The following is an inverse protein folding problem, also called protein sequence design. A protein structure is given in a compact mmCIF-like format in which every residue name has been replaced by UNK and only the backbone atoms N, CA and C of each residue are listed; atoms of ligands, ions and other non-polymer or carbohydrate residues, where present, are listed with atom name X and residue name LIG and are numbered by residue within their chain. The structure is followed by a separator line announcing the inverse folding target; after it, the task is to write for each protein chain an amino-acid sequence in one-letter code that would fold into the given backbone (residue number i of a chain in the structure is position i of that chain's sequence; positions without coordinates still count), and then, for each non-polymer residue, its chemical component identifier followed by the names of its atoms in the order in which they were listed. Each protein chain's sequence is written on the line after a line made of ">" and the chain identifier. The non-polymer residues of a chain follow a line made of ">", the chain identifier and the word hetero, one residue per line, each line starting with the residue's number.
data_IF_571466492191
#
_entry.id   IF_571466492191
#
_cell.length_a   1.000
_cell.length_b   1.000
_cell.length_c   1.000
_cell.angle_alpha   90.00
_cell.angle_beta   90.00
_cell.angle_gamma   90.00
#
_symmetry.space_group_name_H-M   'P 1'
#
loop_
_entity.id
_entity.type
_entity.pdbx_description
1 polymer ?
#
# COMPACT_ATOMS: atom_id res chain seq x y z
N UNK A 1 13.13 -11.05 -9.32
CA UNK A 1 12.88 -12.32 -8.87
C UNK A 1 13.87 -12.87 -8.11
N UNK A 2 15.04 -13.82 -8.91
CA UNK A 2 16.10 -13.94 -7.77
C UNK A 2 16.79 -13.92 -6.97
N UNK A 3 16.91 -12.27 -6.61
CA UNK A 3 17.49 -10.96 -5.91
C UNK A 3 16.70 -11.39 -4.59
N UNK A 4 15.29 -11.56 -4.55
CA UNK A 4 14.29 -11.03 -3.52
C UNK A 4 13.18 -12.03 -3.40
N UNK A 5 12.46 -11.76 -4.56
CA UNK A 5 11.29 -13.14 -4.09
C UNK A 5 11.62 -14.36 -3.96
N UNK A 6 12.80 -15.13 -4.76
CA UNK A 6 12.55 -16.09 -3.97
C UNK A 6 13.41 -16.59 -3.16
N UNK A 7 14.59 -15.41 -2.32
CA UNK A 7 15.51 -15.69 -1.58
C UNK A 7 13.74 -15.47 -0.42
N UNK A 8 13.04 -14.75 -0.17
CA UNK A 8 12.01 -13.69 0.63
C UNK A 8 10.87 -15.50 0.51
N UNK A 9 10.60 -16.15 -0.36
CA UNK A 9 9.48 -17.58 -0.16
C UNK A 9 10.76 -18.59 0.47
N UNK A 10 11.51 -18.77 0.06
CA UNK A 10 12.93 -19.68 0.66
C UNK A 10 12.59 -19.59 2.34
N UNK A 11 12.51 -18.10 2.79
CA UNK A 11 13.21 -17.72 4.40
C UNK A 11 11.57 -17.92 4.79
N UNK A 12 10.56 -18.31 3.93
CA UNK A 12 9.16 -18.05 4.65
C UNK A 12 8.68 -16.89 5.13
N UNK A 13 9.49 -15.68 4.40
CA UNK A 13 8.95 -14.25 5.09
C UNK A 13 7.33 -13.86 4.74
N UNK A 14 6.70 -14.04 6.60
CA UNK A 14 5.70 -13.36 6.92
C UNK A 14 5.52 -12.86 7.69
N UNK A 15 4.37 -12.00 8.24
CA UNK A 15 4.14 -11.73 9.23
C UNK A 15 3.21 -12.09 9.50
N UNK A 16 2.61 -12.84 10.29
CA UNK A 16 1.68 -13.57 10.76
C UNK A 16 0.83 -14.66 9.44
N UNK A 17 0.21 -14.67 9.27
CA UNK A 17 -0.51 -15.19 8.10
C UNK A 17 -0.05 -14.11 6.65
N UNK A 18 -0.01 -12.97 6.75
CA UNK A 18 0.22 -11.72 6.01
C UNK A 18 1.93 -11.96 5.27
N UNK A 19 2.09 -11.68 3.67
CA UNK A 19 2.89 -11.62 3.31
C UNK A 19 3.92 -10.55 2.85
N UNK A 20 2.77 -9.52 3.37
CA UNK A 20 3.73 -8.28 3.88
C UNK A 20 4.67 -7.87 2.31
N UNK A 21 4.14 -7.82 1.33
CA UNK A 21 5.13 -7.46 0.30
C UNK A 21 5.65 -6.31 0.11
N UNK A 22 4.99 -5.45 0.55
CA UNK A 22 4.89 -3.84 0.67
C UNK A 22 5.92 -3.46 1.51
N UNK A 23 6.43 -4.48 2.60
CA UNK A 23 7.80 -3.96 3.50
C UNK A 23 9.08 -4.11 2.81
N UNK A 24 9.23 -5.15 2.05
CA UNK A 24 10.35 -5.11 1.24
C UNK A 24 10.50 -4.59 -0.34
N UNK A 25 9.25 -4.47 -0.79
CA UNK A 25 8.69 -4.25 -2.57
C UNK A 25 9.37 -2.34 -2.08
N UNK A 26 9.13 -1.45 -0.85
CA UNK A 26 8.99 -0.14 -1.24
C UNK A 26 10.88 0.05 -0.73
N UNK A 27 11.44 -0.77 0.17
CA UNK A 27 12.89 -0.73 0.43
C UNK A 27 13.80 -0.72 -1.16
N UNK A 28 13.06 -1.38 -1.96
CA UNK A 28 13.70 -2.18 -3.11
C UNK A 28 13.77 -0.99 -4.29
N UNK A 29 12.09 -0.84 -3.76
CA UNK A 29 12.27 0.76 -5.06
C UNK A 29 12.83 1.69 -4.58
N UNK A 30 12.83 1.94 -3.82
CA UNK A 30 13.67 3.17 -2.77
C UNK A 30 15.22 2.88 -2.76
N UNK A 31 15.94 1.82 -3.26
CA UNK A 31 17.30 1.45 -3.75
C UNK A 31 17.25 1.87 -4.72
N UNK A 32 16.59 1.65 -5.83
CA UNK A 32 16.86 2.51 -7.17
C UNK A 32 16.13 3.65 -7.67
N UNK A 33 15.74 3.81 -6.85
CA UNK A 33 15.66 5.41 -6.79
C UNK A 33 16.81 6.29 -6.50
N UNK A 34 17.34 5.72 -5.71
CA UNK A 34 18.93 6.39 -5.05
C UNK A 34 19.91 6.09 -6.25
N UNK A 35 20.26 4.62 -6.64
CA UNK A 35 20.50 4.77 -8.01
C UNK A 35 20.92 5.01 -9.10
N UNK A 36 19.93 5.95 -9.62
CA UNK A 36 18.96 6.32 -10.52
C UNK A 36 19.57 8.14 -10.48
N UNK A 37 18.82 8.18 -9.33
CA UNK A 37 19.75 9.52 -8.90
C UNK A 37 21.27 10.22 -8.77
N UNK A 38 21.73 9.09 -8.32
CA UNK A 38 23.30 9.18 -8.16
C UNK A 38 23.80 9.21 -9.63
N UNK A 39 23.01 8.59 -10.31
CA UNK A 39 24.03 8.48 -12.11
C UNK A 39 23.06 9.74 -12.78
N UNK A 40 22.11 10.65 -12.33
CA UNK A 40 21.59 11.79 -12.90
C UNK A 40 22.17 13.03 -11.98
N UNK A 41 22.69 12.54 -11.07
CA UNK A 41 23.30 13.93 -10.14
C UNK A 41 22.06 14.84 -9.67
N UNK A 42 21.31 13.84 -9.50
CA UNK A 42 20.37 14.29 -8.15
C UNK A 42 20.93 14.49 -6.91
N UNK A 43 19.87 15.52 -6.41
CA UNK A 43 20.46 16.27 -5.04
C UNK A 43 19.69 15.81 -3.73
N UNK A 44 18.19 15.49 -4.01
CA UNK A 44 16.93 14.85 -3.92
C UNK A 44 15.80 14.20 -4.26
N UNK A 45 15.29 13.28 -3.69
CA UNK A 45 14.28 12.42 -4.09
C UNK A 45 12.87 12.75 -3.52
N UNK A 46 12.27 13.24 -4.24
CA UNK A 46 10.46 13.33 -4.00
C UNK A 46 9.43 11.94 -4.43
N UNK A 47 8.77 12.05 -3.15
CA UNK A 47 7.52 11.21 -3.12
C UNK A 47 6.95 11.47 -2.81
N UNK A 48 5.73 10.71 -3.19
CA UNK A 48 3.72 11.15 -2.70
C UNK A 48 3.23 10.33 -1.99
N UNK A 49 3.97 9.78 -1.07
CA UNK A 49 3.78 8.72 0.11
C UNK A 49 2.24 9.54 1.35
N UNK A 50 1.45 9.36 1.51
CA UNK A 50 0.79 10.02 2.41
C UNK A 50 1.56 9.58 3.65
N UNK A 51 0.88 10.58 4.59
CA UNK A 51 1.27 10.42 5.90
C UNK A 51 0.82 9.44 7.04
N UNK A 52 -0.14 9.38 6.39
CA UNK A 52 -0.74 7.93 7.15
C UNK A 52 -0.91 6.56 7.11
N UNK A 53 0.63 6.34 6.30
CA UNK A 53 0.48 4.98 5.91
C UNK A 53 2.27 4.49 6.06
N UNK A 54 2.21 3.63 6.41
CA UNK A 54 3.99 2.88 6.55
C UNK A 54 4.86 3.14 5.47
N UNK A 55 4.29 3.30 4.23
CA UNK A 55 5.05 3.20 2.97
C UNK A 55 5.69 4.62 2.99
N UNK A 56 5.40 5.82 3.36
CA UNK A 56 6.60 6.79 3.85
C UNK A 56 7.65 6.36 4.65
N UNK A 57 7.76 5.13 5.81
CA UNK A 57 8.84 5.63 6.37
C UNK A 57 9.87 4.34 5.91
N UNK A 58 8.95 3.67 5.37
CA UNK A 58 9.95 2.38 4.25
C UNK A 58 10.41 3.16 2.96
N UNK A 59 9.88 4.09 2.62
CA UNK A 59 11.04 4.95 1.23
C UNK A 59 12.07 5.48 2.23
N UNK A 60 12.04 6.30 2.83
CA UNK A 60 12.82 7.24 3.69
C UNK A 60 13.80 6.56 4.26
N UNK A 61 13.41 5.91 5.07
CA UNK A 61 14.64 5.28 5.88
C UNK A 61 15.44 4.19 5.01
N UNK A 62 15.42 3.35 3.55
CA UNK A 62 15.45 3.42 2.67
C UNK A 62 16.50 4.29 1.97
N UNK A 63 15.73 5.52 1.81
CA UNK A 63 16.98 6.26 0.85
C UNK A 63 18.13 6.46 1.83
N UNK A 64 17.72 7.39 3.23
CA UNK A 64 18.86 7.34 4.25
C UNK A 64 19.97 6.33 4.28
N UNK A 65 19.50 5.40 4.22
CA UNK A 65 20.36 3.61 4.44
C UNK A 65 21.26 3.58 3.55
N UNK A 66 20.77 4.07 2.25
CA UNK A 66 21.65 4.13 0.77
C UNK A 66 22.39 5.83 0.13
N UNK A 67 21.59 6.73 0.64
CA UNK A 67 21.99 8.02 0.47
C UNK A 67 21.56 9.03 1.78
N UNK A 68 22.67 8.63 2.64
CA UNK A 68 22.28 9.36 3.46
C UNK A 68 22.57 11.42 3.66
N UNK A 69 22.99 11.74 2.06
CA UNK A 69 23.81 12.99 1.84
C UNK A 69 22.28 13.53 0.74
N UNK A 70 21.55 12.58 0.87
CA UNK A 70 20.50 13.00 -0.44
C UNK A 70 18.89 13.22 0.21
N UNK A 71 18.59 14.55 -0.27
CA UNK A 71 17.42 15.15 0.75
C UNK A 71 15.92 14.30 -0.05
N UNK A 72 15.28 14.61 0.97
CA UNK A 72 13.89 13.77 0.79
C UNK A 72 12.77 15.04 1.10
N UNK A 73 12.53 15.20 -0.26
CA UNK A 73 11.47 15.94 -0.77
C UNK A 73 9.89 15.38 -0.06
N UNK A 74 8.90 15.39 0.70
CA UNK A 74 7.34 14.65 1.24
C UNK A 74 6.64 15.36 0.62
N UNK A 75 5.68 16.21 0.00
CA UNK A 75 5.16 17.33 -0.14
C UNK A 75 3.97 17.32 0.79
N UNK A 76 3.42 16.17 1.37
CA UNK A 76 2.19 15.64 2.14
C UNK A 76 2.56 16.45 3.53
N UNK A 77 3.68 16.75 3.59
CA UNK A 77 4.11 16.94 5.42
C UNK A 77 3.77 18.57 5.08
N UNK A 78 4.00 19.15 4.06
CA UNK A 78 3.75 20.79 3.92
C UNK A 78 2.48 21.00 3.11
N UNK A 79 1.94 20.49 2.49
CA UNK A 79 0.87 20.62 1.80
C UNK A 79 -0.57 20.84 2.37
N UNK A 80 -1.29 21.63 1.93
CA UNK A 80 -2.71 21.78 2.86
C UNK A 80 -3.69 20.53 2.67
N UNK A 81 -3.29 19.78 0.89
CA UNK A 81 -3.72 18.52 0.57
C UNK A 81 -3.26 17.32 1.41
N UNK A 82 -3.90 17.33 2.59
CA UNK A 82 -3.44 16.60 3.61
C UNK A 82 -4.98 15.63 4.05
N UNK A 83 -5.87 15.37 3.25
CA UNK A 83 -6.58 13.72 2.88
C UNK A 83 -7.06 13.45 1.01
N UNK A 84 -7.34 12.56 1.20
CA UNK A 84 -7.90 12.10 0.14
C UNK A 84 -8.84 12.72 -0.71
N UNK A 85 -9.91 13.49 0.01
CA UNK A 85 -11.02 13.99 -0.32
C UNK A 85 -10.15 15.14 -0.95
N UNK A 86 -9.53 15.79 -0.04
CA UNK A 86 -8.96 17.10 -0.50
C UNK A 86 -7.65 17.40 -1.96
N UNK A 87 -8.01 15.87 -1.72
CA UNK A 87 -6.84 15.74 -3.43
C UNK A 87 -7.74 15.29 -4.13
N UNK A 88 -9.01 14.77 -4.25
CA UNK A 88 -10.08 14.51 -4.89
C UNK A 88 -10.17 15.63 -5.86
N UNK A 89 -10.95 16.34 -4.57
CA UNK A 89 -11.47 18.25 -4.61
C UNK A 89 -10.52 19.10 -5.92
N UNK A 90 -9.20 18.89 -5.19
CA UNK A 90 -8.35 19.55 -6.21
C UNK A 90 -8.11 19.12 -7.13
N UNK A 91 -8.22 17.72 -7.78
CA UNK A 91 -7.64 16.92 -8.79
C UNK A 91 -8.94 18.11 -9.96
N UNK A 92 -10.48 18.02 -9.19
CA UNK A 92 -11.80 18.21 -9.59
C UNK A 92 -11.60 19.77 -10.33
N UNK A 93 -11.35 20.48 -9.30
CA UNK A 93 -11.10 21.99 -9.50
C UNK A 93 -9.76 22.36 -10.67
N UNK A 94 -8.71 21.37 -11.00
CA UNK A 94 -7.73 21.48 -11.86
C UNK A 94 -7.85 20.67 -12.93
N UNK A 95 -9.40 19.75 -13.24
CA UNK A 95 -9.68 19.05 -14.27
C UNK A 95 -7.87 18.12 -14.40
N UNK A 96 -7.67 17.50 -13.32
CA UNK A 96 -6.78 16.42 -13.69
C UNK A 96 -7.78 15.17 -13.32
N UNK A 97 -7.37 14.22 -14.74
CA UNK A 97 -8.19 13.40 -15.09
C UNK A 97 -8.30 12.11 -13.81
N UNK A 98 -8.95 11.72 -12.97
CA UNK A 98 -9.07 10.70 -11.75
C UNK A 98 -9.74 9.34 -12.28
N UNK A 99 -9.44 8.09 -12.39
CA UNK A 99 -9.91 7.06 -12.01
C UNK A 99 -10.81 6.80 -11.21
N UNK A 100 -10.53 7.50 -10.06
CA UNK A 100 -10.89 7.13 -8.57
C UNK A 100 -12.28 8.32 -8.31
N UNK A 101 -13.38 7.46 -7.69
CA UNK A 101 -14.54 8.33 -7.19
C UNK A 101 -14.17 8.16 -5.85
N UNK A 102 -14.83 8.95 -4.77
CA UNK A 102 -15.12 8.91 -3.52
C UNK A 102 -16.19 7.54 -2.94
N UNK A 103 -16.55 6.86 -4.07
CA UNK A 103 -17.24 5.47 -3.59
C UNK A 103 -16.47 4.30 -3.79
N UNK A 104 -15.77 4.63 -4.75
CA UNK A 104 -14.73 3.60 -5.06
C UNK A 104 -13.24 3.75 -4.79
N UNK A 105 -12.63 4.41 -3.02
CA UNK A 105 -11.74 4.38 -3.04
C UNK A 105 -10.79 4.01 -2.40
N UNK A 106 -11.69 2.36 -2.78
CA UNK A 106 -10.19 1.40 -2.23
C UNK A 106 -8.66 1.80 -2.33
N UNK A 107 -8.06 1.48 -1.70
CA UNK A 107 -6.51 1.15 -1.96
C UNK A 107 -6.25 -0.24 -2.41
N UNK A 108 -5.25 0.01 -3.50
CA UNK A 108 -4.88 -1.50 -3.86
C UNK A 108 -3.65 -2.35 -4.20
N UNK A 109 -3.06 -3.01 -3.47
CA UNK A 109 -1.62 -3.05 -3.92
C UNK A 109 -1.44 -4.42 -4.36
N UNK A 110 -1.32 -4.13 -5.62
CA UNK A 110 -1.43 -5.60 -6.53
C UNK A 110 0.35 -5.74 -6.88
N UNK A 111 0.75 -6.19 -6.80
CA UNK A 111 2.24 -7.31 -7.01
C UNK A 111 2.39 -8.44 -7.28
N UNK A 112 3.54 -8.80 -7.61
CA UNK A 112 3.94 -10.12 -7.64
C UNK A 112 4.05 -11.27 -6.52
N UNK A 113 3.75 -10.60 -5.65
CA UNK A 113 4.04 -11.50 -4.16
C UNK A 113 2.68 -11.56 -3.63
N UNK A 114 1.66 -10.58 -3.51
CA UNK A 114 0.15 -10.74 -3.03
C UNK A 114 -1.06 -9.55 -3.82
N UNK A 115 -1.66 -9.62 -3.53
CA UNK A 115 -2.86 -8.68 -3.44
C UNK A 115 -3.33 -7.95 -2.11
N UNK A 116 -3.26 -6.65 -1.71
CA UNK A 116 -3.91 -6.38 -0.61
C UNK A 116 -5.24 -5.09 -0.89
N UNK A 117 -6.53 -5.48 0.15
CA UNK A 117 -6.70 -4.31 -0.76
C UNK A 117 -7.23 -3.19 0.80
N UNK A 118 -7.39 -1.97 0.75
CA UNK A 118 -7.61 -1.08 2.65
C UNK A 118 -8.92 0.14 1.39
N UNK A 119 -9.11 0.54 2.96
CA UNK A 119 -10.21 1.56 3.31
C UNK A 119 -11.57 1.83 2.96
N UNK A 120 -12.45 2.26 3.23
CA UNK A 120 -13.72 2.27 3.04
C UNK A 120 -14.12 1.33 3.91
N UNK A 121 -15.33 0.59 3.72
CA UNK A 121 -15.92 -0.28 4.57
C UNK A 121 -14.87 -1.78 4.99
N UNK A 122 -13.57 -1.80 4.46
CA UNK A 122 -13.13 -2.46 4.82
C UNK A 122 -12.42 -1.85 6.69
N UNK A 123 -12.37 -0.82 6.74
CA UNK A 123 -12.04 -0.59 7.89
C UNK A 123 -12.81 -0.13 8.85
N UNK A 124 -14.09 -0.54 8.66
CA UNK A 124 -15.12 -0.14 9.49
C UNK A 124 -15.17 -2.34 10.03
N UNK A 125 -14.58 -2.20 11.25
CA UNK A 125 -14.73 -3.38 12.20
C UNK A 125 -16.05 -4.14 12.33
N UNK A 126 -16.90 -3.08 12.24
CA UNK A 126 -18.11 -3.80 12.52
C UNK A 126 -18.97 -4.01 11.41
N UNK A 127 -18.68 -3.66 9.98
CA UNK A 127 -19.43 -4.10 8.88
C UNK A 127 -18.32 -5.46 8.54
N UNK A 128 -17.09 -5.36 9.10
CA UNK A 128 -16.49 -6.59 8.53
C UNK A 128 -16.62 -7.91 9.66
N UNK A 129 -16.98 -7.46 10.80
CA UNK A 129 -17.69 -8.86 11.44
C UNK A 129 -18.85 -8.99 11.12
N UNK A 130 -19.83 -8.54 10.88
CA UNK A 130 -21.28 -8.63 10.09
C UNK A 130 -20.79 -9.49 8.86
N UNK A 131 -20.07 -8.64 7.72
CA UNK A 131 -19.37 -9.80 6.60
C UNK A 131 -19.37 -11.29 6.84
N UNK A 132 -18.36 -10.96 7.88
CA UNK A 132 -17.53 -12.82 8.34
C UNK A 132 -18.84 -13.28 9.14
N UNK A 133 -19.54 -12.83 9.79
CA UNK A 133 -21.05 -13.78 10.49
C UNK A 133 -21.93 -14.02 9.41
N UNK A 134 -22.10 -13.30 8.82
CA UNK A 134 -23.00 -14.11 7.51
C UNK A 134 -22.39 -14.54 6.66
N UNK A 135 -20.56 -14.50 6.06
CA UNK A 135 -20.07 -15.44 5.40
C UNK A 135 -19.85 -17.03 6.11
N UNK A 136 -19.85 -16.65 7.51
CA UNK A 136 -19.57 -17.97 8.54
C UNK A 136 -21.04 -18.96 8.55
N UNK A 137 -22.18 -17.71 8.81
CA UNK A 137 -23.57 -18.59 9.01
C UNK A 137 -23.58 -19.58 7.48
N UNK A 138 -23.79 -18.32 6.38
CA UNK A 138 -24.30 -19.13 5.24
C UNK A 138 -23.09 -20.57 4.62
N UNK A 139 -22.06 -20.69 5.02
CA UNK A 139 -21.05 -21.87 5.04
C UNK A 139 -21.86 -22.69 5.99
N UNK A 140 -22.34 -22.66 6.90
CA UNK A 140 -22.95 -23.97 8.20
C UNK A 140 -23.84 -24.27 7.37
N UNK A 141 -24.79 -22.94 7.42
CA UNK A 141 -25.73 -23.24 6.79
C UNK A 141 -25.92 -24.14 5.70
N UNK A 142 -25.03 -24.02 4.79
CA UNK A 142 -25.04 -24.56 3.10
C UNK A 142 -24.57 -25.99 3.51
N UNK A 143 -23.51 -26.32 4.84
CA UNK A 143 -23.21 -27.59 4.86
C UNK A 143 -24.52 -28.24 5.30
N UNK A 144 -24.65 -28.22 6.35
CA UNK A 144 -26.06 -28.78 7.20
C UNK A 144 -27.02 -29.26 5.85
N UNK A 145 -27.59 -28.54 4.67
CA UNK A 145 -28.42 -28.24 3.66
C UNK A 145 -27.61 -29.87 2.62
N UNK A 146 -26.75 -29.74 3.01
CA UNK A 146 -25.66 -30.80 1.89
C UNK A 146 -25.73 -31.95 2.79
N UNK A 147 -25.51 -32.00 3.85
CA UNK A 147 -25.73 -33.41 4.87
C UNK A 147 -27.25 -34.04 4.59
N UNK A 148 -28.03 -33.30 4.35
CA UNK A 148 -29.52 -33.65 4.42
C UNK A 148 -30.27 -34.26 2.92
N UNK A 149 -29.82 -33.92 2.07
CA UNK A 149 -29.70 -34.55 0.51
C UNK A 149 -28.54 -35.75 0.67
#
# INVERSE_FOLDING_TARGET
>A
MEDYIIPSMKAGASYEDYLLGTSFARPIIAKKLVEIAKKEGADAICHGCTGKENDQVRFELAIQAFAPEMDIIAPWRFWELNSREKEIEYAQVHNIPLKITAETNYSKDKNLWHLSHEGLDLEDWFLFICTLLKYVICTEIGNELRKMN
#
